data_IF_094425594370
#
_entry.id   IF_094425594370
#
_cell.length_a   1.000
_cell.length_b   1.000
_cell.length_c   1.000
_cell.angle_alpha   90.00
_cell.angle_beta   90.00
_cell.angle_gamma   90.00
#
_symmetry.space_group_name_H-M   'P 1'
#
loop_
_entity.id
_entity.type
_entity.pdbx_description
1 polymer ?
#
# COMPACT_ATOMS: atom_id res chain seq x y z
N UNK A 1 38.54 -16.59 -11.13
CA UNK A 1 37.74 -15.40 -11.46
C UNK A 1 36.63 -15.18 -10.73
N UNK A 2 36.38 -14.04 -10.33
CA UNK A 2 35.23 -13.97 -8.90
C UNK A 2 34.02 -13.28 -9.82
N UNK A 3 33.47 -13.64 -9.82
CA UNK A 3 31.94 -12.89 -10.57
C UNK A 3 31.26 -11.99 -8.58
N UNK A 4 32.10 -10.83 -8.72
CA UNK A 4 31.26 -9.93 -7.90
C UNK A 4 29.62 -9.59 -8.28
N UNK A 5 28.67 -10.71 -7.61
CA UNK A 5 26.97 -9.91 -7.77
C UNK A 5 26.98 -8.75 -7.18
N UNK A 6 26.98 -7.82 -8.19
CA UNK A 6 26.50 -6.48 -7.84
C UNK A 6 25.26 -6.44 -7.52
N UNK A 7 24.48 -6.52 -6.35
CA UNK A 7 23.17 -7.04 -6.23
C UNK A 7 22.94 -5.39 -5.71
N UNK A 8 22.39 -4.89 -6.86
CA UNK A 8 21.99 -3.41 -6.83
C UNK A 8 20.71 -3.21 -5.56
N UNK A 9 21.02 -3.58 -4.13
CA UNK A 9 20.28 -3.64 -3.18
C UNK A 9 20.53 -1.94 -3.05
N UNK A 10 19.23 -1.34 -3.57
CA UNK A 10 19.04 -0.19 -2.98
C UNK A 10 18.74 -0.04 -1.59
N UNK A 11 19.84 0.78 -0.62
CA UNK A 11 19.62 0.55 0.32
C UNK A 11 18.35 1.50 0.81
N UNK A 12 17.31 0.96 1.31
CA UNK A 12 16.01 1.29 1.82
C UNK A 12 16.25 2.62 2.79
N UNK A 13 17.16 2.25 3.80
CA UNK A 13 17.83 3.51 5.00
C UNK A 13 17.77 4.80 3.70
N UNK A 14 18.81 4.91 2.98
CA UNK A 14 19.13 6.03 2.43
C UNK A 14 17.57 6.67 1.52
N UNK A 15 17.23 5.40 1.16
CA UNK A 15 15.73 6.44 0.23
C UNK A 15 14.90 6.66 1.15
N UNK A 16 14.90 6.80 2.47
CA UNK A 16 14.37 7.48 3.46
C UNK A 16 14.94 8.63 3.80
N UNK A 17 15.61 9.05 4.07
CA UNK A 17 16.59 10.10 3.81
C UNK A 17 16.44 11.19 2.60
N UNK A 18 15.87 10.42 1.48
CA UNK A 18 15.80 11.53 -0.21
C UNK A 18 14.65 12.31 0.37
N UNK A 19 14.22 13.80 0.06
CA UNK A 19 13.19 14.18 0.07
C UNK A 19 12.07 14.00 -1.57
N UNK A 20 10.77 12.93 -0.63
CA UNK A 20 9.46 12.70 -1.67
C UNK A 20 9.46 13.91 -3.10
N UNK A 21 9.23 13.68 -4.33
CA UNK A 21 8.80 14.72 -5.30
C UNK A 21 7.49 15.16 -5.12
N UNK A 22 7.57 16.26 -5.26
CA UNK A 22 6.33 16.90 -5.30
C UNK A 22 4.56 16.24 -5.77
N UNK A 23 3.60 15.94 -5.42
CA UNK A 23 2.74 15.37 -5.87
C UNK A 23 2.37 16.49 -6.94
N UNK A 24 1.17 16.19 -8.01
CA UNK A 24 0.84 17.12 -8.74
C UNK A 24 -0.17 17.48 -7.78
N UNK A 25 -0.72 18.49 -8.09
CA UNK A 25 -1.86 19.30 -7.44
C UNK A 25 -2.89 19.79 -8.42
N UNK A 26 -4.09 18.71 -7.36
CA UNK A 26 -5.70 19.15 -7.65
C UNK A 26 -6.33 19.71 -9.31
N UNK A 27 -5.50 21.19 -8.66
CA UNK A 27 -5.83 22.54 -9.91
C UNK A 27 -5.17 22.24 -11.04
N UNK A 28 -3.89 21.43 -11.22
CA UNK A 28 -3.26 20.97 -12.30
C UNK A 28 -3.87 19.82 -13.18
N UNK A 29 -4.82 18.93 -12.82
CA UNK A 29 -5.01 18.07 -13.33
C UNK A 29 -6.51 17.95 -14.52
N UNK A 30 -6.21 16.78 -15.32
CA UNK A 30 -7.36 17.43 -15.93
C UNK A 30 -8.28 16.83 -15.65
N UNK A 31 -9.48 17.46 -16.74
CA UNK A 31 -10.92 17.07 -16.34
C UNK A 31 -11.22 15.74 -16.32
N UNK A 32 -10.90 14.70 -16.82
CA UNK A 32 -10.72 13.08 -17.02
C UNK A 32 -10.87 12.76 -15.53
N UNK A 33 -9.29 13.39 -15.10
CA UNK A 33 -8.56 12.75 -14.03
C UNK A 33 -9.64 13.54 -12.92
N UNK A 34 -10.10 14.57 -12.48
CA UNK A 34 -10.81 14.82 -11.58
C UNK A 34 -12.18 14.68 -11.81
N UNK A 35 -12.67 14.24 -12.11
CA UNK A 35 -14.45 13.05 -12.51
C UNK A 35 -13.70 11.45 -12.19
N UNK A 36 -12.64 11.16 -12.43
CA UNK A 36 -12.21 9.83 -12.07
C UNK A 36 -12.22 9.91 -10.47
N UNK A 37 -11.27 11.18 -9.72
CA UNK A 37 -10.68 11.31 -8.58
C UNK A 37 -12.22 11.77 -7.90
N UNK A 38 -13.18 12.10 -8.50
CA UNK A 38 -14.26 12.71 -7.55
C UNK A 38 -15.16 11.30 -7.15
N UNK A 39 -15.48 10.81 -8.39
CA UNK A 39 -15.87 9.25 -8.27
C UNK A 39 -15.13 8.33 -7.54
N UNK A 40 -13.87 8.21 -7.37
CA UNK A 40 -13.23 7.51 -6.25
C UNK A 40 -13.61 7.68 -4.77
N UNK A 41 -13.73 9.18 -5.08
CA UNK A 41 -13.58 9.44 -3.29
C UNK A 41 -15.19 9.49 -2.89
N UNK A 42 -16.28 9.35 -4.04
CA UNK A 42 -17.49 9.47 -3.55
C UNK A 42 -17.39 7.81 -3.11
N UNK A 43 -17.18 6.75 -4.29
CA UNK A 43 -17.55 5.38 -3.82
C UNK A 43 -16.97 5.03 -2.51
N UNK A 44 -15.54 5.72 -2.33
CA UNK A 44 -14.74 5.63 -0.30
C UNK A 44 -15.88 5.71 0.25
N UNK A 45 -16.16 6.87 0.45
CA UNK A 45 -17.25 7.56 1.18
C UNK A 45 -18.62 6.78 1.21
N UNK A 46 -19.15 6.10 0.48
CA UNK A 46 -20.15 5.27 0.65
C UNK A 46 -19.91 4.02 0.78
N UNK A 47 -19.30 2.92 -0.05
CA UNK A 47 -18.60 1.53 0.45
C UNK A 47 -17.83 1.28 1.30
N UNK A 48 -16.90 2.28 1.49
CA UNK A 48 -15.69 2.34 2.74
C UNK A 48 -14.26 1.90 2.20
N UNK A 49 -14.45 1.46 0.49
CA UNK A 49 -12.81 1.38 0.07
C UNK A 49 -13.43 1.73 -1.06
N UNK A 50 -12.28 2.04 -2.44
CA UNK A 50 -12.44 2.62 -3.85
C UNK A 50 -11.04 1.26 -4.26
N UNK A 51 -10.78 0.87 -5.57
CA UNK A 51 -9.81 -0.11 -5.80
C UNK A 51 -9.78 0.74 -7.54
N UNK A 52 -7.92 1.64 -7.43
CA UNK A 52 -7.86 2.52 -8.46
C UNK A 52 -8.28 1.14 -10.24
N UNK A 53 -8.90 1.37 -10.82
CA UNK A 53 -9.15 0.32 -12.14
C UNK A 53 -7.79 0.31 -13.53
N UNK A 54 -7.06 1.62 -12.86
CA UNK A 54 -6.23 1.78 -14.03
C UNK A 54 -4.69 0.79 -13.54
N UNK A 55 -4.87 -0.13 -12.13
CA UNK A 55 -3.63 -0.72 -12.09
C UNK A 55 -4.65 -2.08 -11.75
N UNK A 56 -4.71 -2.81 -12.15
CA UNK A 56 -5.20 -4.44 -12.42
C UNK A 56 -3.59 -4.98 -11.79
N UNK A 57 -3.70 -5.26 -10.46
CA UNK A 57 -2.36 -5.96 -10.18
C UNK A 57 -2.12 -7.26 -10.68
N UNK A 58 -1.41 -7.52 -11.26
CA UNK A 58 -0.99 -8.89 -12.00
C UNK A 58 -1.36 -10.03 -10.94
N UNK A 59 -2.17 -10.93 -11.01
CA UNK A 59 -2.19 -12.21 -10.47
C UNK A 59 -1.02 -12.12 -9.94
N UNK A 60 -1.04 -12.09 -8.56
CA UNK A 60 0.02 -12.38 -7.45
C UNK A 60 0.06 -13.83 -7.71
N UNK A 61 0.75 -14.93 -7.57
CA UNK A 61 0.93 -15.83 -7.11
C UNK A 61 0.90 -16.17 -5.80
N UNK A 62 0.53 -17.02 -4.96
CA UNK A 62 0.44 -17.61 -3.51
C UNK A 62 1.86 -17.82 -3.33
N UNK A 63 2.52 -17.73 -1.91
CA UNK A 63 4.08 -18.43 -1.63
C UNK A 63 3.83 -19.62 -1.99
N UNK A 64 5.16 -19.81 -2.48
CA UNK A 64 5.16 -21.33 -2.84
C UNK A 64 5.51 -22.33 -1.97
N UNK A 65 5.42 -21.86 -0.59
CA UNK A 65 5.42 -22.99 0.59
C UNK A 65 4.72 -23.56 1.22
N UNK A 66 3.54 -22.60 1.40
CA UNK A 66 2.29 -22.78 2.03
C UNK A 66 0.62 -22.56 1.35
N UNK A 67 1.07 -21.86 -0.01
CA UNK A 67 -0.23 -21.57 -0.84
C UNK A 67 -0.78 -20.55 -0.25
N UNK A 68 -0.56 -19.54 0.84
CA UNK A 68 -1.05 -18.28 1.05
C UNK A 68 -0.56 -17.30 0.60
N UNK A 69 -1.21 -16.21 0.67
CA UNK A 69 -0.89 -14.55 0.36
C UNK A 69 -0.05 -13.95 1.48
N UNK A 70 1.01 -13.78 1.92
CA UNK A 70 1.19 -12.58 2.68
C UNK A 70 0.63 -10.98 2.72
N UNK A 71 0.56 -10.42 3.77
CA UNK A 71 0.21 -9.05 3.56
C UNK A 71 0.93 -8.38 4.78
N UNK A 72 1.65 -7.26 4.58
CA UNK A 72 2.17 -6.17 5.45
C UNK A 72 1.26 -5.15 5.48
N UNK A 73 0.93 -4.96 7.08
CA UNK A 73 0.45 -3.91 7.71
C UNK A 73 1.15 -2.74 8.01
N UNK A 74 1.23 -1.93 7.72
CA UNK A 74 1.90 -0.80 7.90
C UNK A 74 1.15 0.36 8.47
N UNK A 75 1.10 0.90 10.18
CA UNK A 75 0.01 1.86 10.86
C UNK A 75 0.92 2.01 12.04
N UNK A 76 1.36 3.18 12.51
CA UNK A 76 1.64 3.44 13.86
C UNK A 76 0.76 3.06 14.89
N UNK A 77 -0.62 2.78 14.79
CA UNK A 77 -1.76 1.83 15.83
C UNK A 77 -1.07 0.48 15.83
N UNK A 78 -0.31 0.35 17.00
CA UNK A 78 -0.37 -1.01 17.56
C UNK A 78 -1.40 -1.94 17.47
N UNK A 79 -2.06 -1.37 18.13
CA UNK A 79 -3.40 -2.09 18.48
C UNK A 79 -4.60 -2.18 17.08
N UNK A 80 -4.41 -1.51 16.48
CA UNK A 80 -5.32 -1.53 14.95
C UNK A 80 -4.26 -2.63 14.37
N UNK A 81 -3.08 -2.81 14.29
CA UNK A 81 -1.99 -3.69 13.58
C UNK A 81 -2.53 -5.14 14.63
N UNK A 82 -2.70 -5.21 15.65
CA UNK A 82 -2.80 -6.77 16.23
C UNK A 82 -4.40 -7.13 16.29
N UNK A 83 -5.27 -6.39 16.25
CA UNK A 83 -6.37 -6.66 14.98
C UNK A 83 -6.22 -7.09 13.86
N UNK A 84 -5.53 -6.62 12.99
CA UNK A 84 -5.35 -6.57 11.40
C UNK A 84 -4.78 -8.14 11.94
N UNK A 85 -3.59 -7.89 11.91
CA UNK A 85 -2.97 -9.48 12.37
C UNK A 85 -4.03 -10.66 12.42
N UNK A 86 -4.35 -10.42 14.00
CA UNK A 86 -5.54 -11.63 14.26
C UNK A 86 -6.67 -11.50 12.91
N UNK A 87 -7.22 -11.02 12.46
CA UNK A 87 -7.96 -11.23 11.58
C UNK A 87 -7.85 -11.36 10.37
N UNK A 88 -6.94 -11.25 9.78
CA UNK A 88 -6.24 -11.30 8.26
C UNK A 88 -5.75 -12.84 8.20
N UNK A 89 -5.22 -13.48 9.50
CA UNK A 89 -4.38 -14.49 9.86
C UNK A 89 -5.93 -15.60 9.91
N UNK A 90 -6.80 -15.18 10.65
CA UNK A 90 -7.88 -15.85 10.69
C UNK A 90 -8.68 -15.87 9.07
N UNK A 91 -8.55 -15.29 8.15
CA UNK A 91 -9.18 -15.27 6.90
C UNK A 91 -7.70 -15.85 6.20
N UNK A 92 -6.75 -16.55 6.64
CA UNK A 92 -6.11 -17.59 5.71
C UNK A 92 -4.84 -16.64 5.31
N UNK A 93 -4.52 -14.95 5.78
CA UNK A 93 -3.18 -14.62 5.07
C UNK A 93 -2.39 -15.44 5.70
N UNK A 94 -1.00 -15.33 5.20
CA UNK A 94 0.14 -14.56 6.32
C UNK A 94 0.44 -13.17 6.52
N UNK A 95 0.60 -13.07 7.89
CA UNK A 95 0.55 -11.09 8.20
C UNK A 95 2.12 -10.71 8.69
N UNK A 96 2.25 -9.58 8.10
CA UNK A 96 3.65 -8.82 8.70
C UNK A 96 2.94 -7.73 9.41
N UNK A 97 3.82 -7.01 10.28
CA UNK A 97 3.40 -5.65 10.73
C UNK A 97 4.68 -4.97 10.86
N UNK A 98 4.14 -3.23 10.91
CA UNK A 98 5.60 -2.12 11.09
C UNK A 98 4.62 -0.99 11.63
N UNK A 99 5.24 -0.52 12.57
CA UNK A 99 4.57 0.94 13.28
C UNK A 99 5.52 1.61 13.33
N UNK A 100 6.73 1.65 12.91
CA UNK A 100 8.25 2.65 13.13
C UNK A 100 8.44 2.74 11.47
N UNK A 101 9.58 3.56 11.57
CA UNK A 101 10.96 3.68 10.42
C UNK A 101 11.18 2.46 10.63
N UNK A 102 12.21 2.10 11.66
CA UNK A 102 12.67 1.02 12.02
C UNK A 102 12.51 -0.44 11.62
N UNK A 103 10.83 -0.68 12.16
CA UNK A 103 10.36 -2.01 11.71
C UNK A 103 9.84 -1.67 10.02
N UNK A 104 9.49 -0.66 9.62
CA UNK A 104 9.01 -0.67 8.33
C UNK A 104 10.58 -1.44 7.20
N UNK A 105 11.56 -0.60 7.65
CA UNK A 105 13.12 -0.97 6.45
C UNK A 105 13.27 -2.56 6.88
N UNK A 106 13.04 -2.92 8.12
CA UNK A 106 13.09 -4.21 8.54
C UNK A 106 12.45 -5.22 7.86
N UNK A 107 11.49 -4.80 7.96
CA UNK A 107 9.82 -5.75 6.94
C UNK A 107 9.98 -5.98 5.37
N UNK A 108 10.20 -4.60 5.07
CA UNK A 108 10.57 -4.18 3.44
C UNK A 108 12.00 -5.26 2.76
N UNK A 109 13.14 -5.48 3.45
CA UNK A 109 13.94 -5.89 3.25
C UNK A 109 14.08 -7.29 3.22
N UNK A 110 12.74 -8.23 4.11
CA UNK A 110 12.72 -9.15 3.58
C UNK A 110 12.52 -10.04 2.80
N UNK A 111 12.51 -11.14 2.04
CA UNK A 111 12.17 -12.09 1.53
C UNK A 111 11.47 -13.33 1.69
N UNK A 112 10.33 -13.67 0.89
CA UNK A 112 10.37 -13.18 -0.52
C UNK A 112 9.37 -11.40 -0.09
N UNK A 113 9.18 -10.70 -0.97
CA UNK A 113 8.16 -9.43 -0.68
C UNK A 113 6.92 -9.99 -0.35
N UNK A 114 5.91 -9.04 0.32
CA UNK A 114 4.82 -9.13 0.54
C UNK A 114 3.74 -9.26 -0.78
N UNK A 115 2.28 -9.92 -0.86
CA UNK A 115 2.03 -9.98 -2.01
C UNK A 115 1.04 -8.65 -2.33
N UNK A 116 1.21 -8.04 -0.96
CA UNK A 116 0.07 -6.76 -0.58
C UNK A 116 0.35 -6.20 0.53
N UNK A 117 0.79 -4.66 0.59
CA UNK A 117 0.51 -4.20 1.40
C UNK A 117 -0.46 -2.93 1.84
N UNK A 118 -0.79 -3.27 3.31
CA UNK A 118 -1.98 -2.08 3.89
C UNK A 118 -0.93 -1.13 4.43
N UNK A 119 -0.86 0.71 3.67
CA UNK A 119 -0.27 1.14 4.58
C UNK A 119 -1.17 2.99 4.58
N UNK A 120 -0.87 2.96 5.86
CA UNK A 120 -1.77 4.45 6.60
C UNK A 120 -0.90 5.12 6.06
N UNK A 121 -2.29 6.47 5.64
CA UNK A 121 -1.59 7.78 5.67
C UNK A 121 -0.99 8.77 6.21
N UNK A 122 -1.76 8.26 7.82
CA UNK A 122 -1.22 9.76 8.69
C UNK A 122 -0.44 9.07 9.26
N UNK A 123 0.79 8.39 9.24
CA UNK A 123 1.67 8.39 10.79
C UNK A 123 2.68 9.37 11.03
N UNK A 124 3.02 9.59 12.10
CA UNK A 124 3.55 10.82 12.85
C UNK A 124 5.07 11.08 11.71
N UNK A 125 6.07 9.99 12.04
CA UNK A 125 7.08 10.25 11.54
C UNK A 125 7.53 9.83 10.12
N UNK A 126 6.47 9.40 9.08
CA UNK A 126 6.56 8.80 8.20
C UNK A 126 5.57 9.34 7.33
N UNK A 127 5.25 9.96 6.03
CA UNK A 127 4.22 10.35 5.34
C UNK A 127 3.61 8.93 4.42
N UNK A 128 2.84 8.89 4.74
CA UNK A 128 2.36 7.16 3.77
C UNK A 128 2.32 7.23 2.52
N UNK A 129 1.96 8.80 1.63
CA UNK A 129 2.19 9.02 0.61
C UNK A 129 3.37 8.97 -0.12
N UNK A 130 4.68 9.44 1.01
CA UNK A 130 5.83 9.26 0.81
C UNK A 130 6.25 8.41 0.86
N UNK A 131 6.36 7.20 1.31
CA UNK A 131 6.87 5.46 1.22
C UNK A 131 6.14 5.64 0.30
N UNK A 132 4.56 5.28 0.26
CA UNK A 132 4.65 4.84 -1.40
C UNK A 132 4.94 4.98 -2.65
N UNK A 133 5.77 6.57 -2.85
CA UNK A 133 5.92 6.43 -3.88
C UNK A 133 7.49 6.15 -4.06
N UNK A 134 8.26 6.09 -2.37
CA UNK A 134 9.46 5.06 -2.39
C UNK A 134 9.52 3.77 -2.90
N UNK A 135 8.23 3.32 -2.37
CA UNK A 135 7.88 1.76 -2.88
C UNK A 135 8.04 1.53 -4.40
N UNK A 136 7.33 2.44 -5.05
CA UNK A 136 7.28 2.31 -6.41
C UNK A 136 8.54 2.43 -7.23
N UNK A 137 9.51 3.15 -6.76
CA UNK A 137 10.66 3.67 -7.13
C UNK A 137 11.71 2.55 -6.87
N UNK A 138 11.41 1.53 -6.03
CA UNK A 138 12.09 0.27 -5.87
C UNK A 138 12.06 -0.75 -6.66
N UNK A 139 12.88 -1.61 -6.82
CA UNK A 139 12.91 -2.60 -8.14
C UNK A 139 12.65 -3.58 -8.02
N UNK A 140 12.29 -4.29 -6.91
CA UNK A 140 11.57 -5.77 -6.01
C UNK A 140 10.27 -5.10 -5.81
N UNK A 141 9.74 -3.80 -5.04
CA UNK A 141 8.57 -3.43 -4.24
C UNK A 141 7.67 -2.60 -5.18
N UNK A 142 8.59 -2.22 -6.58
CA UNK A 142 7.25 -1.50 -6.84
C UNK A 142 6.38 -1.88 -7.82
N UNK A 143 6.57 -3.05 -7.95
CA UNK A 143 5.21 -4.14 -8.40
C UNK A 143 4.55 -4.15 -7.22
N UNK A 144 4.68 -4.53 -6.10
CA UNK A 144 3.83 -5.02 -5.08
C UNK A 144 2.47 -4.44 -4.60
N UNK A 145 1.21 -4.82 -4.76
CA UNK A 145 0.23 -3.70 -4.85
C UNK A 145 0.12 -2.98 -3.82
N UNK A 146 -0.70 -1.87 -3.35
CA UNK A 146 -0.60 -1.23 -1.82
C UNK A 146 -1.90 -0.84 -1.87
N UNK A 147 -2.37 -0.77 -0.67
CA UNK A 147 -4.03 0.02 -0.51
C UNK A 147 -3.53 0.86 0.48
N UNK A 148 -4.24 2.29 0.46
CA UNK A 148 -4.03 3.37 1.37
C UNK A 148 -4.83 2.72 2.52
N UNK A 149 -4.87 2.75 3.76
CA UNK A 149 -5.48 3.22 4.73
C UNK A 149 -5.89 4.34 4.88
N UNK A 150 -7.07 5.59 5.53
CA UNK A 150 -7.25 6.81 5.31
C UNK A 150 -7.99 7.70 6.15
N UNK A 151 -7.94 7.96 6.89
CA UNK A 151 -8.87 8.62 7.94
C UNK A 151 -9.53 10.20 6.86
N UNK A 152 -9.08 10.01 6.24
CA UNK A 152 -9.67 11.38 5.64
C UNK A 152 -9.71 11.32 3.96
N UNK A 153 -10.93 11.56 3.80
CA UNK A 153 -11.19 11.06 2.31
C UNK A 153 -11.72 12.68 1.88
N UNK A 154 -10.53 12.97 1.12
CA UNK A 154 -10.55 14.28 -0.12
C UNK A 154 -10.11 13.73 -1.09
N UNK A 155 -10.94 15.03 -2.43
CA UNK A 155 -10.32 14.21 -3.46
C UNK A 155 -8.57 14.78 -3.91
N UNK A 156 -8.35 15.69 -3.19
CA UNK A 156 -7.43 15.85 -3.17
C UNK A 156 -6.07 15.06 -2.68
N UNK A 157 -6.75 14.38 -1.34
CA UNK A 157 -6.16 12.96 -0.88
C UNK A 157 -5.84 11.66 -1.57
N UNK A 158 -7.23 11.44 -2.23
CA UNK A 158 -7.38 10.20 -2.98
C UNK A 158 -6.58 10.09 -4.94
N UNK A 159 -6.31 12.22 -5.26
CA UNK A 159 -5.11 11.98 -6.41
C UNK A 159 -4.09 12.22 -5.55
N UNK A 160 -3.80 12.31 -4.71
CA UNK A 160 -2.27 11.91 -4.22
C UNK A 160 -1.84 10.79 -4.43
N UNK A 161 -2.64 10.07 -3.90
CA UNK A 161 -2.23 8.88 -3.82
C UNK A 161 -2.53 8.22 -5.24
N UNK A 162 -3.46 8.34 -6.00
CA UNK A 162 -3.33 7.79 -7.65
C UNK A 162 -2.16 8.15 -8.37
N UNK A 163 -2.27 9.11 -8.17
CA UNK A 163 -0.75 9.75 -8.93
C UNK A 163 0.48 9.18 -8.46
N UNK A 164 0.75 8.84 -7.37
CA UNK A 164 2.10 8.26 -6.39
C UNK A 164 1.86 6.74 -6.82
N UNK A 165 0.95 6.12 -7.07
CA UNK A 165 0.50 4.84 -7.84
C UNK A 165 -0.70 3.54 -6.64
N UNK A 166 -1.18 4.00 -5.89
CA UNK A 166 -1.74 3.35 -5.26
C UNK A 166 -2.70 2.61 -5.80
N UNK A 167 -2.91 0.87 -5.28
CA UNK A 167 -4.11 0.10 -6.15
C UNK A 167 -4.98 0.07 -5.50
N UNK A 168 -5.61 0.65 -4.63
CA UNK A 168 -6.80 0.78 -3.97
C UNK A 168 -6.75 1.65 -2.45
N UNK A 169 -7.83 1.97 -1.74
CA UNK A 169 -8.10 2.85 -1.02
C UNK A 169 -8.83 2.05 0.30
N UNK A 170 -9.14 2.40 1.39
CA UNK A 170 -9.86 1.70 2.87
C UNK A 170 -10.15 2.80 3.82
N UNK A 171 -11.27 3.23 3.79
CA UNK A 171 -11.42 4.95 5.13
C UNK A 171 -11.50 3.91 6.33
N UNK A 172 -10.77 4.75 7.12
CA UNK A 172 -10.62 4.80 8.87
C UNK A 172 -12.18 5.71 9.24
N UNK A 173 -12.39 4.98 10.29
CA UNK A 173 -12.59 3.68 10.23
C UNK A 173 -13.44 2.89 9.81
N UNK A 174 -12.46 1.64 9.26
CA UNK A 174 -13.45 0.56 8.25
C UNK A 174 -13.93 -0.51 9.02
N UNK A 175 -14.79 -1.31 7.69
CA UNK A 175 -14.97 -2.16 8.08
C UNK A 175 -14.76 -3.45 7.64
N UNK A 176 -14.45 -4.70 8.13
CA UNK A 176 -13.51 -5.64 7.90
C UNK A 176 -13.84 -6.65 6.56
N UNK A 177 -15.55 -5.97 6.14
CA UNK A 177 -16.06 -7.18 5.01
C UNK A 177 -15.23 -6.10 3.85
N UNK A 178 -15.52 -4.40 4.10
CA UNK A 178 -14.69 -3.41 2.67
C UNK A 178 -13.45 -4.07 2.57
N UNK A 179 -12.87 -3.89 4.13
CA UNK A 179 -11.39 -4.33 3.98
C UNK A 179 -11.02 -5.64 2.96
N UNK A 180 -11.63 -6.98 3.58
CA UNK A 180 -11.71 -8.32 2.43
C UNK A 180 -12.35 -8.19 1.18
N UNK A 181 -12.91 -7.29 0.89
CA UNK A 181 -13.41 -7.05 -0.35
C UNK A 181 -11.85 -6.25 -1.27
N UNK A 182 -11.43 -5.06 -0.79
CA UNK A 182 -10.62 -4.79 -1.10
C UNK A 182 -9.05 -5.43 -1.41
N UNK A 183 -8.77 -6.33 -0.53
CA UNK A 183 -7.69 -7.30 -0.42
C UNK A 183 -8.29 -8.17 -1.59
N UNK A 184 -9.28 -8.81 -1.75
CA UNK A 184 -9.01 -10.10 -2.86
C UNK A 184 -9.62 -9.48 -3.85
N UNK A 185 -10.20 -8.05 -4.04
CA UNK A 185 -9.96 -7.51 -5.45
C UNK A 185 -9.29 -7.30 -6.00
N UNK A 186 -7.63 -6.28 -4.91
CA UNK A 186 -6.48 -6.47 -5.38
C UNK A 186 -5.29 -7.50 -5.89
N UNK A 187 -5.85 -7.98 -4.99
CA UNK A 187 -4.68 -9.47 -5.52
C UNK A 187 -5.38 -10.55 -6.39
N UNK A 188 -6.90 -10.04 -6.66
CA UNK A 188 -7.27 -10.85 -8.07
C UNK A 188 -8.03 -12.19 -7.57
N UNK A 189 -8.07 -12.36 -6.37
CA UNK A 189 -8.55 -13.77 -5.95
C UNK A 189 -10.20 -13.04 -5.29
N UNK A 190 -10.99 -14.08 -6.25
CA UNK A 190 -12.45 -14.48 -5.85
C UNK A 190 -13.05 -15.95 -5.84
#
# INVERSE_FOLDING_TARGET
MNATSDSGDLDFTKAFDSPAQPAPSWEASSEAQKQEVTAGATELLKSGYYITIARKAPKVAPLQHDGRYSILCIDDDTELLKILARKLSLDGYVVRTAFDRQSIVAELQKLPPPHLILLDVGMPDISGLDLLQKLRQHPRLGSVPVIMLTGHVTPESVLHGMANGADGYVSKPFQFEALGTAIETVLGIQ
#
